data_IF_967663988081
#
_entry.id   IF_967663988081
#
_cell.length_a   1.000
_cell.length_b   1.000
_cell.length_c   1.000
_cell.angle_alpha   90.00
_cell.angle_beta   90.00
_cell.angle_gamma   90.00
#
_symmetry.space_group_name_H-M   'P 1'
#
loop_
_entity.id
_entity.type
_entity.pdbx_description
1 polymer ?
#
# COMPACT_ATOMS: atom_id res chain seq x y z
N UNK A 1 -3.55 -23.39 -32.66
CA UNK A 1 -3.28 -22.53 -31.26
C UNK A 1 -4.45 -22.47 -30.30
N UNK A 2 -5.18 -22.55 -30.01
CA UNK A 2 -6.52 -22.66 -28.88
C UNK A 2 -6.22 -24.08 -28.40
N UNK A 3 -6.18 -25.45 -29.38
CA UNK A 3 -5.82 -26.61 -28.02
C UNK A 3 -5.08 -26.28 -27.47
N UNK A 4 -3.62 -25.79 -28.03
CA UNK A 4 -2.47 -25.61 -26.94
C UNK A 4 -2.52 -25.00 -25.79
N UNK A 5 -3.31 -23.55 -26.40
CA UNK A 5 -3.46 -22.96 -25.03
C UNK A 5 -4.22 -23.26 -23.60
N UNK A 6 -5.53 -24.36 -24.60
CA UNK A 6 -6.39 -25.50 -23.33
C UNK A 6 -5.51 -26.30 -22.89
N UNK A 7 -4.54 -27.04 -23.21
CA UNK A 7 -3.69 -27.99 -22.87
C UNK A 7 -2.74 -27.38 -21.89
N UNK A 8 -2.14 -26.39 -21.59
CA UNK A 8 -1.39 -25.76 -21.19
C UNK A 8 -2.40 -24.73 -19.92
N UNK A 9 -3.18 -24.65 -20.17
CA UNK A 9 -3.99 -24.14 -18.78
C UNK A 9 -4.54 -25.46 -18.00
N UNK A 10 -4.99 -26.60 -19.16
CA UNK A 10 -5.22 -27.61 -18.05
C UNK A 10 -3.92 -28.34 -17.39
N UNK A 11 -2.85 -28.03 -17.42
CA UNK A 11 -1.51 -28.49 -17.14
C UNK A 11 -1.61 -27.54 -15.76
N UNK A 12 -1.18 -26.60 -15.84
CA UNK A 12 -1.04 -25.11 -14.89
C UNK A 12 -2.08 -25.50 -13.76
N UNK A 13 -3.44 -25.68 -14.13
CA UNK A 13 -4.49 -25.52 -13.13
C UNK A 13 -4.16 -26.76 -12.70
N UNK A 14 -3.75 -27.96 -12.98
CA UNK A 14 -3.44 -29.44 -12.67
C UNK A 14 -2.54 -29.35 -11.26
N UNK A 15 -1.40 -28.17 -11.46
CA UNK A 15 -0.05 -27.64 -10.64
C UNK A 15 -0.47 -26.79 -9.58
N UNK A 16 -1.91 -26.07 -9.33
CA UNK A 16 -2.01 -24.57 -9.35
C UNK A 16 -1.76 -24.76 -8.18
N UNK A 17 -2.57 -25.65 -7.10
CA UNK A 17 -2.09 -25.75 -5.36
C UNK A 17 -0.80 -25.80 -5.62
N UNK A 18 0.37 -26.16 -6.04
CA UNK A 18 1.79 -26.62 -5.69
C UNK A 18 2.22 -25.26 -5.99
N UNK A 19 1.54 -24.74 -7.17
CA UNK A 19 2.58 -23.14 -7.67
C UNK A 19 2.23 -22.09 -6.50
N UNK A 20 0.47 -22.13 -5.92
CA UNK A 20 0.05 -21.12 -4.58
C UNK A 20 1.16 -21.23 -3.63
N UNK A 21 1.12 -22.58 -3.13
CA UNK A 21 2.23 -23.37 -2.10
C UNK A 21 3.71 -22.74 -2.04
N UNK A 22 4.16 -22.61 -3.09
CA UNK A 22 5.42 -22.06 -3.71
C UNK A 22 5.63 -21.12 -3.58
N UNK A 23 4.52 -20.48 -4.22
CA UNK A 23 4.25 -19.22 -3.90
C UNK A 23 4.49 -18.06 -2.23
N UNK A 24 3.81 -18.73 -1.66
CA UNK A 24 3.12 -18.29 -0.64
C UNK A 24 4.80 -18.45 0.33
N UNK A 25 5.08 -20.05 0.05
CA UNK A 25 6.43 -20.05 0.76
C UNK A 25 7.65 -19.57 0.37
N UNK A 26 7.77 -18.94 -0.72
CA UNK A 26 8.78 -18.09 -1.36
C UNK A 26 8.86 -16.93 -0.97
N UNK A 27 7.28 -16.11 -0.94
CA UNK A 27 7.34 -14.70 0.17
C UNK A 27 7.62 -15.21 1.67
N UNK A 28 7.22 -15.95 2.42
CA UNK A 28 7.23 -16.23 3.47
C UNK A 28 8.83 -16.19 3.53
N UNK A 29 9.56 -17.25 3.16
CA UNK A 29 10.75 -17.06 3.01
C UNK A 29 11.75 -15.84 2.81
N UNK A 30 10.94 -14.82 1.51
CA UNK A 30 11.81 -13.67 1.45
C UNK A 30 11.28 -13.18 2.98
N UNK A 31 10.55 -12.56 3.41
CA UNK A 31 10.02 -11.88 4.10
C UNK A 31 11.23 -12.23 5.45
N UNK A 32 11.00 -13.58 5.98
CA UNK A 32 12.12 -14.04 7.17
C UNK A 32 13.48 -13.62 6.79
N UNK A 33 13.86 -13.72 5.79
CA UNK A 33 15.29 -13.46 5.33
C UNK A 33 15.57 -11.86 5.10
N UNK A 34 14.66 -11.25 4.80
CA UNK A 34 14.57 -9.87 4.81
C UNK A 34 14.38 -8.75 6.41
N UNK A 35 13.70 -9.73 7.06
CA UNK A 35 13.76 -8.99 8.31
C UNK A 35 14.27 -9.22 9.19
N UNK A 36 15.19 -10.78 8.86
CA UNK A 36 16.64 -10.86 9.87
C UNK A 36 17.60 -10.39 9.49
N UNK A 37 17.63 -9.79 7.97
CA UNK A 37 18.89 -8.92 7.48
C UNK A 37 18.69 -7.96 8.35
N UNK A 38 17.42 -7.00 8.23
CA UNK A 38 17.20 -5.38 8.62
C UNK A 38 17.64 -5.55 9.92
N UNK A 39 16.96 -6.86 10.92
CA UNK A 39 17.33 -6.78 12.53
C UNK A 39 18.64 -6.70 12.98
N UNK A 40 19.72 -7.66 11.52
CA UNK A 40 21.19 -7.66 11.75
C UNK A 40 22.22 -6.00 11.85
N UNK A 41 21.22 -5.18 11.01
CA UNK A 41 21.62 -4.36 10.43
C UNK A 41 21.75 -2.92 11.50
N UNK A 42 20.37 -3.14 11.78
CA UNK A 42 19.64 -2.02 12.73
C UNK A 42 20.09 -2.52 14.27
N UNK A 43 21.11 -1.97 14.47
CA UNK A 43 21.15 -2.02 16.39
C UNK A 43 20.46 -1.48 17.19
N UNK A 44 19.94 -2.05 18.00
CA UNK A 44 18.93 -1.34 19.27
C UNK A 44 19.56 -0.22 19.98
N UNK A 45 20.94 -0.30 20.33
CA UNK A 45 21.67 0.79 20.93
C UNK A 45 21.77 1.77 20.02
N UNK A 46 22.35 1.63 18.55
CA UNK A 46 22.43 2.50 17.68
C UNK A 46 20.95 3.48 17.72
N UNK A 47 19.91 2.90 17.57
CA UNK A 47 18.71 3.68 17.86
C UNK A 47 18.35 4.50 18.93
N UNK A 48 18.46 3.62 20.02
CA UNK A 48 18.85 4.80 21.72
C UNK A 48 19.99 5.96 21.68
N UNK A 49 21.00 5.55 21.12
CA UNK A 49 21.81 6.58 21.27
C UNK A 49 21.66 7.99 20.11
N UNK A 50 20.98 7.35 19.55
CA UNK A 50 20.46 8.58 18.12
C UNK A 50 19.12 9.02 18.50
N UNK A 51 18.48 8.37 19.59
CA UNK A 51 17.22 9.14 20.15
C UNK A 51 17.76 9.94 21.04
N UNK A 52 19.04 9.74 21.82
CA UNK A 52 18.86 10.18 23.44
C UNK A 52 20.09 11.97 22.41
N UNK A 53 20.25 11.47 21.31
CA UNK A 53 20.81 12.81 20.94
C UNK A 53 20.65 13.69 20.44
N UNK A 54 19.02 13.55 20.36
CA UNK A 54 17.79 14.51 19.84
C UNK A 54 17.43 15.63 20.71
N UNK A 55 17.18 16.64 20.70
CA UNK A 55 16.24 17.66 21.43
C UNK A 55 14.96 17.00 22.13
N UNK A 56 14.03 16.80 23.28
CA UNK A 56 13.31 16.78 23.77
C UNK A 56 11.72 16.90 23.19
N UNK A 57 12.42 18.74 21.76
CA UNK A 57 11.60 18.76 20.84
C UNK A 57 11.42 18.54 19.77
N UNK A 58 12.73 18.03 19.27
CA UNK A 58 12.71 17.02 17.92
C UNK A 58 12.22 15.49 18.39
N UNK A 59 12.12 14.90 19.32
CA UNK A 59 10.99 13.67 19.94
C UNK A 59 9.80 14.20 20.10
N UNK A 60 9.25 15.40 20.73
CA UNK A 60 7.95 15.42 20.87
C UNK A 60 6.94 16.17 19.01
N UNK A 61 7.93 16.24 18.25
CA UNK A 61 7.74 16.72 17.38
C UNK A 61 7.41 15.69 16.43
N UNK A 62 8.26 14.88 16.34
CA UNK A 62 8.39 13.61 15.80
C UNK A 62 6.91 12.59 15.87
N UNK A 63 7.23 12.70 17.27
CA UNK A 63 5.55 12.45 17.82
C UNK A 63 4.19 12.55 17.36
N UNK A 64 4.41 14.13 17.03
CA UNK A 64 3.00 14.99 17.22
C UNK A 64 2.80 14.74 15.03
N UNK A 65 3.86 14.63 14.35
CA UNK A 65 3.93 15.25 12.86
C UNK A 65 3.80 13.31 12.72
N UNK A 66 4.03 12.32 13.44
CA UNK A 66 3.56 10.70 13.21
C UNK A 66 1.85 10.85 13.28
N UNK A 67 1.83 11.03 14.17
CA UNK A 67 0.13 11.07 14.83
C UNK A 67 -1.23 12.21 13.52
N UNK A 68 -0.31 13.05 12.91
CA UNK A 68 -0.89 13.87 12.38
C UNK A 68 -0.67 13.21 10.57
N UNK A 69 1.03 12.39 10.27
CA UNK A 69 1.05 12.06 8.94
C UNK A 69 0.26 10.54 8.65
N UNK A 70 -0.81 10.24 10.06
CA UNK A 70 -1.83 8.92 9.75
C UNK A 70 -3.20 9.78 9.81
N UNK A 71 -3.38 10.62 10.02
CA UNK A 71 -4.54 11.37 9.81
C UNK A 71 -5.31 11.71 8.19
N UNK A 72 -3.92 11.52 7.10
CA UNK A 72 -4.50 11.54 5.61
C UNK A 72 -5.02 10.25 5.34
N UNK A 73 -4.49 9.14 5.76
CA UNK A 73 -4.99 7.59 5.39
C UNK A 73 -6.86 7.44 6.22
N UNK A 74 -6.85 7.84 6.91
CA UNK A 74 -8.30 8.04 7.25
C UNK A 74 -9.48 8.18 6.09
N UNK A 75 -9.10 9.44 5.05
CA UNK A 75 -9.98 9.79 3.68
C UNK A 75 -10.27 8.53 3.08
N UNK A 76 -9.25 7.29 3.07
CA UNK A 76 -9.19 6.52 2.43
C UNK A 76 -10.64 5.38 3.01
N UNK A 77 -10.76 5.32 4.34
CA UNK A 77 -11.98 5.27 5.08
C UNK A 77 -13.20 5.25 4.84
N UNK A 78 -13.12 6.79 4.67
CA UNK A 78 -14.51 7.59 4.02
C UNK A 78 -14.63 6.97 2.71
N UNK A 79 -13.68 7.14 2.02
CA UNK A 79 -14.28 6.70 0.43
C UNK A 79 -14.88 5.32 0.01
N UNK A 80 -14.19 4.29 1.04
CA UNK A 80 -14.88 2.79 1.07
C UNK A 80 -16.00 3.01 1.21
N UNK A 81 -16.74 3.38 2.57
CA UNK A 81 -18.01 3.07 2.96
C UNK A 81 -18.58 3.84 1.86
N UNK A 82 -18.42 4.90 1.41
CA UNK A 82 -19.47 5.81 0.34
C UNK A 82 -19.73 4.44 -1.16
N UNK A 83 -18.70 3.31 -1.28
CA UNK A 83 -19.09 2.19 -2.31
C UNK A 83 -19.89 1.09 -1.71
N UNK A 84 -20.34 1.28 -0.58
CA UNK A 84 -20.93 0.29 0.35
C UNK A 84 -22.40 0.43 0.76
N UNK A 85 -22.93 -0.34 0.34
CA UNK A 85 -24.30 -0.33 1.08
C UNK A 85 -25.29 0.72 1.98
N UNK A 86 -24.50 0.61 2.91
CA UNK A 86 -24.83 1.21 4.36
C UNK A 86 -23.94 2.45 4.26
N UNK A 87 -24.49 3.27 5.36
CA UNK A 87 -24.20 4.52 5.72
C UNK A 87 -23.93 4.24 7.17
N UNK A 88 -22.03 4.69 7.39
CA UNK A 88 -21.72 4.57 8.32
C UNK A 88 -21.37 6.16 8.93
N UNK A 89 -21.86 5.90 10.41
CA UNK A 89 -21.49 6.99 11.15
C UNK A 89 -19.98 8.18 11.22
N UNK A 90 -19.46 9.25 11.28
CA UNK A 90 -18.14 9.46 10.46
C UNK A 90 -17.12 9.58 12.04
N UNK A 91 -17.96 9.24 12.93
CA UNK A 91 -16.95 8.64 13.91
C UNK A 91 -16.56 6.98 14.19
N UNK A 92 -17.09 6.36 13.72
CA UNK A 92 -16.77 4.67 13.78
C UNK A 92 -15.66 4.25 12.18
N UNK A 93 -16.41 5.76 11.57
CA UNK A 93 -15.27 5.36 10.04
C UNK A 93 -13.88 5.95 10.68
N UNK A 94 -14.10 7.59 11.43
CA UNK A 94 -12.62 7.57 11.57
C UNK A 94 -11.78 6.48 13.10
N UNK A 95 -12.60 6.09 13.70
CA UNK A 95 -12.02 4.95 14.64
C UNK A 95 -11.19 3.85 13.95
N UNK A 96 -12.32 3.20 13.22
CA UNK A 96 -12.15 1.63 12.67
C UNK A 96 -10.99 2.27 11.52
N UNK A 97 -11.61 3.26 10.49
CA UNK A 97 -9.81 3.64 9.69
C UNK A 97 -8.47 3.87 10.93
N UNK A 98 -8.87 4.25 11.81
CA UNK A 98 -7.37 4.96 12.74
C UNK A 98 -6.69 3.24 13.40
N UNK A 99 -7.84 2.63 13.85
CA UNK A 99 -7.28 1.14 14.34
C UNK A 99 -6.74 0.51 12.97
N UNK A 100 -7.54 0.22 11.66
CA UNK A 100 -7.31 -0.34 10.61
C UNK A 100 -5.62 -0.27 10.05
N UNK A 101 -5.59 1.79 10.14
CA UNK A 101 -4.41 1.83 9.65
C UNK A 101 -3.06 1.68 10.59
N UNK A 102 -3.26 1.91 11.68
CA UNK A 102 -2.18 1.57 12.98
C UNK A 102 -1.95 0.46 12.67
N UNK A 103 -2.54 -0.71 12.59
CA UNK A 103 -2.11 -2.37 12.78
C UNK A 103 -1.53 -2.84 10.81
N UNK A 104 -2.08 -1.68 9.63
CA UNK A 104 -1.70 -2.11 8.56
C UNK A 104 -0.08 -1.46 8.38
N UNK A 105 -0.03 -0.64 9.28
CA UNK A 105 1.75 0.29 9.24
C UNK A 105 2.77 -0.53 9.87
N UNK A 106 2.28 -1.12 10.59
CA UNK A 106 2.85 -2.38 11.67
C UNK A 106 3.18 -3.29 10.93
N UNK A 107 2.13 -4.23 10.96
CA UNK A 107 1.82 -5.26 9.29
C UNK A 107 1.47 -5.35 8.18
N UNK A 108 3.03 -5.26 7.47
CA UNK A 108 2.89 -4.77 6.40
C UNK A 108 2.72 -6.06 5.81
N UNK A 109 1.90 -6.89 5.54
CA UNK A 109 1.43 -8.28 5.30
C UNK A 109 1.06 -7.87 3.36
N UNK A 110 1.37 -7.01 3.12
CA UNK A 110 0.89 -6.73 1.28
C UNK A 110 -0.72 -6.04 1.29
N UNK A 111 -1.24 -5.48 2.27
CA UNK A 111 -2.70 -4.94 2.42
C UNK A 111 -3.88 -6.15 2.83
N UNK A 112 -3.22 -7.31 3.24
CA UNK A 112 -4.33 -8.80 3.74
C UNK A 112 -4.67 -8.02 5.06
N UNK A 113 -4.08 -7.70 6.23
CA UNK A 113 -4.11 -7.37 7.04
C UNK A 113 -5.14 -5.80 7.13
N UNK A 114 -5.32 -4.70 6.47
CA UNK A 114 -5.96 -3.68 5.87
C UNK A 114 -7.08 -4.21 5.42
N UNK A 115 -7.07 -5.37 4.86
CA UNK A 115 -8.74 -5.43 3.88
C UNK A 115 -9.31 -6.33 4.91
N UNK A 116 -8.44 -7.28 5.77
CA UNK A 116 -9.28 -8.24 6.48
C UNK A 116 -9.96 -7.10 7.90
N UNK A 117 -9.14 -6.77 8.29
CA UNK A 117 -9.90 -5.44 9.32
C UNK A 117 -11.04 -4.78 9.05
N UNK A 118 -10.65 -4.27 7.50
CA UNK A 118 -11.79 -3.20 6.85
C UNK A 118 -13.19 -4.49 6.74
N UNK A 119 -12.75 -5.44 5.97
CA UNK A 119 -13.48 -6.53 6.10
C UNK A 119 -14.96 -7.52 7.25
N UNK A 120 -13.77 -6.49 8.65
CA UNK A 120 -14.64 -7.04 9.75
C UNK A 120 -15.46 -5.52 10.53
N UNK A 121 -14.64 -4.82 10.40
CA UNK A 121 -15.30 -3.41 10.64
C UNK A 121 -16.60 -2.98 9.35
N UNK A 122 -16.43 -3.00 8.37
CA UNK A 122 -17.55 -2.45 7.57
C UNK A 122 -18.25 -3.27 7.10
N UNK A 123 -18.92 -4.55 7.72
CA UNK A 123 -19.32 -6.06 7.46
C UNK A 123 -21.39 -5.69 7.83
N UNK A 124 -21.08 -4.61 8.09
CA UNK A 124 -22.73 -4.48 8.10
C UNK A 124 -23.63 -4.41 6.93
N UNK A 125 -24.67 -5.61 6.18
CA UNK A 125 -24.97 -5.98 5.21
C UNK A 125 -24.65 -5.88 4.02
N UNK A 126 -23.44 -5.68 4.35
CA UNK A 126 -22.02 -6.14 2.89
C UNK A 126 -21.31 -7.26 2.59
N UNK A 127 -21.93 -7.58 1.81
CA UNK A 127 -21.48 -8.98 1.18
C UNK A 127 -19.65 -8.87 1.37
N UNK A 128 -19.05 -9.63 1.75
CA UNK A 128 -17.15 -10.25 1.71
C UNK A 128 -16.73 -8.93 0.63
N UNK A 129 -17.61 -9.51 -0.78
CA UNK A 129 -17.34 -9.52 -2.48
C UNK A 129 -17.19 -8.22 -2.63
N UNK A 130 -18.48 -7.13 -1.97
CA UNK A 130 -18.87 -5.66 -2.06
C UNK A 130 -17.64 -4.81 -1.44
N UNK A 131 -17.24 -5.73 0.09
CA UNK A 131 -16.18 -4.99 0.63
C UNK A 131 -14.66 -5.19 -0.27
N UNK A 132 -14.39 -6.29 -0.73
CA UNK A 132 -13.33 -6.54 -1.54
C UNK A 132 -13.27 -5.53 -2.68
N UNK A 133 -14.38 -5.97 -3.19
CA UNK A 133 -14.65 -4.60 -4.44
C UNK A 133 -14.13 -3.21 -4.37
N UNK A 134 -15.22 -2.49 -3.46
CA UNK A 134 -14.85 -1.66 -2.85
C UNK A 134 -13.29 -1.28 -2.77
N UNK A 135 -12.43 -2.03 -1.78
CA UNK A 135 -11.05 -2.06 -1.68
C UNK A 135 -10.29 -2.08 -2.90
N UNK A 136 -10.70 -3.02 -3.63
CA UNK A 136 -9.72 -2.94 -5.04
C UNK A 136 -10.08 -1.82 -5.91
N UNK A 137 -11.02 -1.07 -6.21
CA UNK A 137 -11.52 0.21 -6.84
C UNK A 137 -10.75 1.40 -6.33
N UNK A 138 -10.68 1.32 -4.87
CA UNK A 138 -9.95 2.82 -4.03
C UNK A 138 -8.30 2.32 -4.08
N UNK A 139 -7.84 1.13 -4.00
CA UNK A 139 -6.61 0.78 -4.48
C UNK A 139 -6.24 1.01 -5.63
N UNK A 140 -6.58 0.92 -6.90
CA UNK A 140 -6.28 1.52 -8.26
C UNK A 140 -5.72 3.04 -7.92
N UNK A 141 -6.40 3.78 -7.17
CA UNK A 141 -5.74 5.02 -6.70
C UNK A 141 -5.03 5.69 -6.04
N UNK A 142 -5.04 4.41 -5.26
CA UNK A 142 -3.80 4.82 -3.85
C UNK A 142 -2.92 5.10 -4.32
N UNK A 143 -2.21 4.61 -5.38
CA UNK A 143 -1.29 4.71 -6.05
C UNK A 143 -1.10 6.08 -6.76
N UNK A 144 -1.90 6.53 -7.66
CA UNK A 144 -1.94 8.07 -7.98
C UNK A 144 -1.27 9.08 -6.71
N UNK A 145 -1.29 8.94 -5.71
CA UNK A 145 -0.27 9.75 -4.72
C UNK A 145 1.22 9.85 -5.29
N UNK A 146 1.77 7.99 -5.50
CA UNK A 146 3.19 8.02 -5.32
C UNK A 146 3.56 8.24 -7.19
N UNK A 147 2.45 8.44 -7.87
CA UNK A 147 2.38 8.74 -9.08
C UNK A 147 2.47 10.53 -9.23
N UNK A 148 2.05 11.41 -8.06
CA UNK A 148 2.04 12.36 -8.53
C UNK A 148 3.42 12.78 -7.87
N UNK A 149 4.31 12.56 -6.72
CA UNK A 149 5.33 12.59 -6.50
C UNK A 149 6.39 12.32 -7.69
N UNK A 150 6.26 10.89 -8.10
CA UNK A 150 7.31 10.85 -9.64
C UNK A 150 7.47 11.51 -10.56
N UNK A 151 6.25 12.18 -10.68
CA UNK A 151 6.28 13.60 -11.62
C UNK A 151 6.83 15.05 -11.26
N UNK A 152 6.92 15.11 -9.75
CA UNK A 152 7.17 16.18 -9.06
C UNK A 152 8.99 15.99 -9.02
N UNK A 153 9.36 14.40 -8.44
CA UNK A 153 10.43 14.47 -8.57
C UNK A 153 11.44 14.08 -10.31
N UNK A 154 10.79 14.12 -11.41
CA UNK A 154 10.81 13.79 -12.63
C UNK A 154 11.49 15.67 -12.63
N UNK A 155 10.25 16.90 -12.51
CA UNK A 155 11.05 18.15 -12.63
C UNK A 155 11.99 18.34 -11.99
N UNK A 156 12.03 17.96 -10.56
CA UNK A 156 13.40 18.51 -9.89
C UNK A 156 14.48 17.95 -10.20
N UNK A 157 14.10 16.89 -10.54
CA UNK A 157 15.97 16.24 -11.08
C UNK A 157 16.10 17.13 -12.38
N UNK A 158 15.19 16.84 -13.41
CA UNK A 158 15.34 16.94 -14.60
C UNK A 158 15.49 18.57 -15.08
N UNK A 159 14.43 19.01 -14.06
CA UNK A 159 13.86 20.79 -14.60
C UNK A 159 15.42 21.58 -14.02
N UNK A 160 15.51 21.12 -12.70
CA UNK A 160 15.89 22.26 -11.41
C UNK A 160 17.51 21.51 -11.14
N UNK A 161 17.75 20.27 -11.77
CA UNK A 161 19.14 19.91 -11.37
C UNK A 161 19.08 19.08 -9.63
N UNK A 162 17.77 19.32 -9.25
CA UNK A 162 17.92 18.88 -7.60
C UNK A 162 17.82 17.53 -7.80
N UNK A 163 18.68 17.10 -6.96
CA UNK A 163 18.98 15.39 -6.62
C UNK A 163 19.12 14.69 -7.46
N UNK A 164 19.94 14.71 -8.24
CA UNK A 164 20.62 14.38 -9.57
C UNK A 164 21.53 13.01 -9.44
N UNK A 165 21.47 12.72 -8.02
CA UNK A 165 21.68 11.34 -7.33
C UNK A 165 21.08 10.41 -7.83
N UNK A 166 19.59 10.53 -8.44
CA UNK A 166 18.64 10.29 -8.71
C UNK A 166 18.22 9.73 -10.24
N UNK A 167 18.76 10.42 -10.92
CA UNK A 167 18.57 10.18 -12.32
C UNK A 167 19.21 9.15 -12.66
N UNK A 168 19.94 8.06 -12.27
CA UNK A 168 19.70 6.73 -12.84
C UNK A 168 18.30 5.89 -12.78
N UNK A 169 17.53 6.54 -11.49
CA UNK A 169 16.37 5.82 -11.47
C UNK A 169 14.81 6.44 -12.33
N UNK A 170 15.52 7.22 -13.25
CA UNK A 170 14.66 7.91 -14.35
C UNK A 170 13.56 6.65 -14.75
N UNK A 171 13.74 5.67 -15.07
CA UNK A 171 12.92 4.89 -15.70
C UNK A 171 11.27 4.11 -14.70
N UNK A 172 11.53 4.35 -13.34
CA UNK A 172 10.74 3.85 -12.60
C UNK A 172 10.16 5.06 -12.14
N UNK A 173 10.66 6.69 -12.04
CA UNK A 173 10.06 7.51 -11.64
C UNK A 173 9.11 8.27 -13.28
N UNK A 174 9.47 8.08 -14.59
CA UNK A 174 8.68 8.04 -15.65
C UNK A 174 7.83 6.80 -15.55
N UNK A 175 7.75 5.79 -15.36
CA UNK A 175 6.50 4.58 -15.41
C UNK A 175 5.83 4.94 -14.27
N UNK A 176 6.47 5.21 -12.78
CA UNK A 176 5.31 5.90 -11.63
C UNK A 176 4.58 7.18 -12.37
N UNK A 177 4.75 8.15 -12.71
CA UNK A 177 4.37 9.16 -13.13
C UNK A 177 3.66 8.66 -14.46
N UNK A 178 3.54 8.32 -14.69
CA UNK A 178 2.63 7.65 -16.02
C UNK A 178 1.50 6.86 -15.16
N UNK A 179 1.86 6.17 -14.39
CA UNK A 179 0.23 5.87 -13.39
C UNK A 179 -0.83 6.13 -13.53
N UNK A 180 -0.96 7.41 -12.84
CA UNK A 180 -2.15 7.72 -12.76
C UNK A 180 -2.71 8.97 -13.81
N UNK A 181 -2.11 9.18 -14.96
CA UNK A 181 -2.79 9.36 -16.43
C UNK A 181 -3.13 8.73 -17.17
N UNK A 182 -2.83 7.26 -16.93
CA UNK A 182 -3.13 5.59 -17.26
C UNK A 182 -4.09 5.60 -17.06
N UNK A 183 -4.34 5.23 -15.52
CA UNK A 183 -5.87 4.75 -14.76
C UNK A 183 -6.57 5.99 -15.01
N UNK A 184 -6.89 7.14 -14.99
CA UNK A 184 -7.61 7.92 -15.30
C UNK A 184 -8.07 7.96 -16.56
N UNK A 185 -7.13 8.09 -18.11
CA UNK A 185 -7.88 7.67 -18.93
C UNK A 185 -8.55 6.47 -19.34
N UNK A 186 -7.60 5.46 -18.48
CA UNK A 186 -8.56 4.51 -18.68
C UNK A 186 -9.83 3.81 -17.93
N UNK A 187 -10.25 4.65 -16.69
CA UNK A 187 -11.54 5.20 -16.08
C UNK A 187 -12.34 5.51 -17.22
N UNK A 188 -12.49 6.56 -17.66
CA UNK A 188 -12.77 7.53 -18.53
C UNK A 188 -13.10 6.80 -19.66
N UNK A 189 -12.49 5.69 -20.47
CA UNK A 189 -12.86 5.50 -21.56
C UNK A 189 -13.88 4.39 -21.47
N UNK A 190 -14.09 3.51 -19.95
CA UNK A 190 -14.85 2.76 -19.80
C UNK A 190 -16.31 2.93 -18.80
N UNK A 191 -16.06 4.06 -18.39
CA UNK A 191 -17.81 4.44 -17.82
C UNK A 191 -18.73 4.95 -19.01
#
# INVERSE_FOLDING_TARGET
MKARLQKIGAAINKRMGIIKALFVFSVLLFVISEVGKIAKEVSGAQLATALASQSWWHLLSMVVIGIIAVTPMLTYDVMITKFLPNHYSLGYILKAGWITNTFTNIGGFGGVLGASLRANFYNREATKKQIVFAISKIALFLVSGLSLYCMISLVLVYGFGIGQMYGTYWIWLVGGALYFPAIFIFTRVND
#
